data_IF_438401316820
#
_entry.id   IF_438401316820
#
_cell.length_a   1.000
_cell.length_b   1.000
_cell.length_c   1.000
_cell.angle_alpha   90.00
_cell.angle_beta   90.00
_cell.angle_gamma   90.00
#
_symmetry.space_group_name_H-M   'P 1'
#
loop_
_entity.id
_entity.type
_entity.pdbx_description
1 polymer ?
#
# COMPACT_ATOMS: atom_id res chain seq x y z
N UNK A 1 42.22 -72.54 -16.76
CA UNK A 1 41.10 -73.32 -16.67
C UNK A 1 40.18 -72.84 -15.56
N UNK A 2 38.93 -72.52 -15.91
CA UNK A 2 37.69 -71.29 -15.50
C UNK A 2 37.38 -71.74 -13.67
N UNK A 3 36.94 -71.09 -13.14
CA UNK A 3 35.79 -70.98 -12.39
C UNK A 3 34.99 -69.88 -11.17
N UNK A 4 34.85 -69.34 -11.13
CA UNK A 4 33.25 -68.78 -10.01
C UNK A 4 34.24 -67.72 -8.60
N UNK A 5 33.31 -66.89 -8.90
CA UNK A 5 32.04 -66.06 -7.67
C UNK A 5 33.03 -65.18 -7.04
N UNK A 6 32.75 -64.17 -6.72
CA UNK A 6 32.40 -62.80 -5.43
C UNK A 6 31.50 -62.33 -6.36
N UNK A 7 30.12 -62.52 -6.25
CA UNK A 7 29.56 -61.72 -5.14
C UNK A 7 28.98 -59.84 -5.35
N UNK A 8 27.97 -60.18 -5.10
CA UNK A 8 26.73 -59.03 -5.55
C UNK A 8 27.79 -57.52 -4.78
N UNK A 9 27.47 -56.36 -5.27
CA UNK A 9 27.23 -54.87 -4.68
C UNK A 9 26.48 -54.08 -5.58
N UNK A 10 25.43 -53.77 -5.35
CA UNK A 10 24.59 -52.73 -6.01
C UNK A 10 25.34 -51.53 -5.72
N UNK A 11 25.58 -50.80 -6.93
CA UNK A 11 26.38 -49.32 -6.90
C UNK A 11 25.94 -48.21 -8.19
N UNK A 12 24.69 -47.19 -7.36
CA UNK A 12 24.71 -45.82 -8.07
C UNK A 12 24.51 -45.63 -9.61
N UNK A 13 22.82 -45.69 -9.51
CA UNK A 13 22.72 -44.84 -10.68
C UNK A 13 22.99 -43.51 -10.03
N UNK A 14 24.04 -42.20 -10.85
CA UNK A 14 24.16 -40.82 -10.62
C UNK A 14 23.07 -40.22 -11.40
N UNK A 15 22.03 -40.11 -11.21
CA UNK A 15 20.68 -39.05 -11.55
C UNK A 15 21.24 -37.99 -11.97
N UNK A 16 21.94 -37.33 -12.31
CA UNK A 16 22.46 -36.22 -12.36
C UNK A 16 20.95 -34.97 -12.84
N UNK A 17 20.62 -34.82 -12.01
CA UNK A 17 19.36 -33.62 -11.91
C UNK A 17 19.89 -32.31 -12.72
N UNK A 18 19.44 -32.39 -13.88
CA UNK A 18 19.58 -31.25 -14.45
C UNK A 18 18.78 -30.23 -13.57
N UNK A 19 18.93 -29.32 -12.80
CA UNK A 19 18.01 -28.26 -12.43
C UNK A 19 17.97 -27.51 -13.22
N UNK A 20 17.57 -26.99 -14.18
CA UNK A 20 17.17 -26.14 -15.27
C UNK A 20 16.74 -25.22 -14.02
N UNK A 21 17.13 -24.42 -13.52
CA UNK A 21 16.88 -23.13 -13.11
C UNK A 21 16.19 -22.08 -14.87
N UNK A 22 15.29 -23.07 -14.51
CA UNK A 22 14.10 -22.53 -15.47
C UNK A 22 13.96 -20.85 -14.64
N UNK A 23 14.82 -19.70 -14.77
CA UNK A 23 14.64 -18.35 -14.73
C UNK A 23 13.16 -18.53 -15.52
N UNK A 24 11.58 -18.04 -15.03
CA UNK A 24 10.42 -18.35 -15.24
C UNK A 24 10.26 -16.39 -15.39
N UNK A 25 10.62 -16.54 -17.23
CA UNK A 25 10.45 -15.36 -17.88
C UNK A 25 9.14 -15.18 -17.51
N UNK A 26 8.82 -13.97 -16.46
CA UNK A 26 7.44 -13.46 -16.12
C UNK A 26 7.33 -12.85 -17.85
N UNK A 27 5.73 -13.28 -18.09
CA UNK A 27 4.92 -13.22 -19.41
C UNK A 27 4.38 -12.07 -19.12
N UNK A 28 5.07 -11.07 -20.17
CA UNK A 28 4.80 -9.51 -19.99
C UNK A 28 3.05 -10.00 -20.74
N UNK A 29 1.87 -9.75 -20.43
CA UNK A 29 0.34 -9.92 -20.90
C UNK A 29 0.36 -8.65 -21.22
N UNK A 30 -0.41 -9.11 -22.40
CA UNK A 30 -1.06 -7.65 -23.19
C UNK A 30 -2.26 -7.31 -22.41
N UNK A 31 -2.34 -5.98 -22.78
CA UNK A 31 -3.62 -5.44 -21.63
C UNK A 31 -4.46 -4.16 -22.99
N UNK A 32 -5.54 -4.27 -22.57
CA UNK A 32 -6.25 -3.05 -23.53
C UNK A 32 -5.82 -2.03 -22.90
N UNK A 33 -5.56 -0.42 -23.19
CA UNK A 33 -5.42 0.23 -22.30
C UNK A 33 -6.29 1.36 -21.86
N UNK A 34 -7.57 1.08 -21.78
CA UNK A 34 -8.81 1.54 -21.70
C UNK A 34 -9.65 0.68 -20.50
N UNK A 35 -8.41 -0.72 -20.12
CA UNK A 35 -8.91 -1.34 -19.29
C UNK A 35 -8.91 -0.56 -17.83
N UNK A 36 -9.85 -1.12 -16.79
CA UNK A 36 -9.88 -1.16 -15.67
C UNK A 36 -8.81 -1.44 -14.31
N UNK A 37 -7.73 -0.08 -13.68
CA UNK A 37 -6.36 -1.06 -13.34
C UNK A 37 -6.41 -0.58 -11.82
N UNK A 38 -6.47 -1.35 -11.02
CA UNK A 38 -6.02 -1.18 -9.42
C UNK A 38 -4.55 -0.54 -9.55
N UNK A 39 -3.89 0.19 -8.73
CA UNK A 39 -2.73 0.45 -8.79
C UNK A 39 -2.05 0.00 -7.84
N UNK A 40 -3.05 -0.37 -6.76
CA UNK A 40 -2.26 -0.75 -5.19
C UNK A 40 -2.12 -2.19 -5.46
N UNK A 41 -1.82 -2.63 -6.52
CA UNK A 41 -1.57 -4.15 -6.66
C UNK A 41 0.19 -4.69 -5.85
N UNK A 42 -0.21 -6.17 -5.09
CA UNK A 42 0.98 -6.52 -4.80
C UNK A 42 2.25 -6.19 -5.68
N UNK A 43 3.56 -5.93 -5.70
CA UNK A 43 4.71 -5.86 -6.80
C UNK A 43 5.56 -4.52 -6.19
N UNK A 44 7.05 -4.55 -6.46
CA UNK A 44 7.78 -3.28 -6.27
C UNK A 44 6.91 -1.96 -6.42
N UNK A 45 6.60 -1.41 -5.80
CA UNK A 45 5.72 0.14 -5.65
C UNK A 45 6.34 0.80 -6.74
N UNK A 46 7.77 0.69 -7.02
CA UNK A 46 8.36 1.81 -7.77
C UNK A 46 8.59 1.08 -9.42
N UNK A 47 8.32 0.23 -9.54
CA UNK A 47 8.18 -1.06 -10.77
C UNK A 47 7.04 -0.19 -11.71
N UNK A 48 6.76 0.16 -12.80
CA UNK A 48 4.86 0.13 -12.96
C UNK A 48 3.99 -1.24 -13.20
N UNK A 49 3.12 -0.94 -12.89
CA UNK A 49 2.40 -1.78 -12.98
C UNK A 49 1.79 -2.43 -14.39
N UNK A 50 1.66 -1.35 -15.55
CA UNK A 50 1.29 -1.24 -16.76
C UNK A 50 2.18 -0.54 -17.13
N UNK A 51 2.68 -0.94 -18.86
CA UNK A 51 3.64 0.35 -19.63
C UNK A 51 3.18 -0.20 -20.89
N UNK A 52 3.71 1.14 -21.91
CA UNK A 52 3.54 1.34 -23.55
C UNK A 52 4.83 2.17 -23.59
N UNK A 53 5.43 1.28 -24.88
CA UNK A 53 6.28 2.36 -25.55
C UNK A 53 5.92 2.42 -27.09
N UNK A 54 5.77 4.20 -27.28
CA UNK A 54 5.54 4.46 -28.64
C UNK A 54 6.37 4.94 -29.66
N UNK A 55 6.85 4.76 -30.81
CA UNK A 55 7.40 6.07 -31.67
C UNK A 55 7.30 7.07 -31.54
N UNK A 56 8.04 8.23 -30.97
CA UNK A 56 7.51 9.54 -31.28
C UNK A 56 7.14 10.40 -32.71
N UNK A 57 7.74 9.13 -33.54
CA UNK A 57 7.18 9.47 -34.70
C UNK A 57 5.47 9.80 -35.12
N UNK A 58 5.30 8.86 -34.94
CA UNK A 58 4.01 7.76 -34.85
C UNK A 58 2.78 9.43 -34.38
N UNK A 59 3.38 9.66 -33.00
CA UNK A 59 2.89 10.96 -32.47
C UNK A 59 2.34 12.02 -33.27
N UNK A 60 1.03 12.27 -33.34
CA UNK A 60 0.16 13.74 -33.60
C UNK A 60 -0.14 14.35 -32.84
N UNK A 61 -0.39 14.11 -31.29
CA UNK A 61 -0.37 14.89 -30.25
C UNK A 61 -0.30 14.23 -29.37
N UNK A 62 0.24 14.63 -27.77
CA UNK A 62 0.98 14.59 -26.27
C UNK A 62 -0.26 14.83 -25.75
N UNK A 63 -1.27 14.23 -26.07
CA UNK A 63 -2.99 13.80 -25.00
C UNK A 63 -3.01 13.02 -24.92
N UNK A 64 -2.97 12.65 -23.30
CA UNK A 64 -3.49 11.66 -22.55
C UNK A 64 -5.19 11.76 -21.26
N UNK A 65 -5.87 10.93 -21.91
CA UNK A 65 -7.07 11.36 -20.90
C UNK A 65 -7.81 9.55 -20.25
N UNK A 66 -7.35 10.03 -19.17
CA UNK A 66 -8.35 8.98 -18.16
C UNK A 66 -9.28 9.63 -16.90
N UNK A 67 -10.16 8.40 -16.81
CA UNK A 67 -11.00 8.30 -14.97
C UNK A 67 -9.81 8.42 -14.29
N UNK A 68 -9.54 8.64 -12.88
CA UNK A 68 -9.29 8.56 -11.52
C UNK A 68 -9.48 8.23 -10.49
N UNK A 69 -9.65 7.49 -9.22
CA UNK A 69 -10.52 7.48 -8.40
C UNK A 69 -9.55 7.07 -7.18
N UNK A 70 -9.53 7.89 -5.96
CA UNK A 70 -8.97 7.35 -4.52
C UNK A 70 -9.15 7.80 -3.33
N UNK A 71 -9.44 7.23 -2.60
CA UNK A 71 -9.36 8.14 -0.70
C UNK A 71 -7.63 8.61 -0.47
N UNK A 72 -6.66 7.96 -1.16
CA UNK A 72 -5.29 8.27 -1.02
C UNK A 72 -4.99 9.71 -0.91
N UNK A 73 -4.15 9.91 -0.37
CA UNK A 73 -3.65 11.72 -0.42
C UNK A 73 -2.67 11.90 -0.96
N UNK A 74 -1.63 10.44 -1.22
CA UNK A 74 -0.08 10.49 -2.16
C UNK A 74 -0.02 9.43 -2.79
N UNK A 75 0.64 9.58 -3.92
CA UNK A 75 1.13 8.43 -4.60
C UNK A 75 0.84 8.90 -6.16
N UNK A 76 1.78 7.64 -6.70
CA UNK A 76 1.49 7.56 -8.23
C UNK A 76 0.46 7.38 -8.99
N UNK A 77 0.35 8.52 -10.43
CA UNK A 77 -0.84 8.09 -10.53
C UNK A 77 -0.49 7.76 -12.28
N UNK A 78 0.74 8.30 -13.49
CA UNK A 78 0.72 8.31 -14.11
C UNK A 78 2.40 9.11 -14.65
N UNK A 79 2.72 8.28 -15.46
CA UNK A 79 4.24 8.29 -15.73
C UNK A 79 4.47 8.58 -17.37
N UNK A 80 5.35 9.09 -17.67
CA UNK A 80 5.76 9.27 -19.22
C UNK A 80 7.53 9.83 -19.20
N UNK A 81 8.49 9.33 -19.86
CA UNK A 81 9.47 9.84 -20.18
C UNK A 81 9.75 9.79 -21.59
N UNK A 82 10.93 10.10 -22.01
CA UNK A 82 11.70 9.91 -23.42
C UNK A 82 12.80 9.95 -23.22
N UNK A 83 13.91 9.31 -24.21
CA UNK A 83 15.33 9.56 -24.31
C UNK A 83 15.70 8.66 -22.74
N UNK A 84 15.08 7.43 -22.36
CA UNK A 84 15.17 6.14 -21.46
C UNK A 84 15.39 7.11 -20.45
N UNK A 85 14.46 8.24 -19.67
CA UNK A 85 14.61 8.82 -18.45
C UNK A 85 15.58 9.94 -18.46
N UNK A 86 15.83 10.16 -19.12
CA UNK A 86 17.11 11.88 -19.20
C UNK A 86 15.33 12.64 -19.17
N UNK A 87 14.50 13.03 -19.94
CA UNK A 87 12.82 13.94 -20.19
C UNK A 87 12.17 12.95 -19.23
N UNK A 88 11.90 13.49 -18.47
CA UNK A 88 10.63 12.36 -17.98
C UNK A 88 9.37 13.54 -17.01
N UNK A 89 7.80 13.11 -17.23
CA UNK A 89 7.29 13.79 -16.56
C UNK A 89 6.29 12.54 -15.61
N UNK A 90 5.75 13.13 -14.32
CA UNK A 90 5.62 12.14 -13.58
C UNK A 90 4.17 13.31 -12.77
N UNK A 91 2.88 12.79 -12.96
CA UNK A 91 1.67 12.92 -11.71
C UNK A 91 1.50 12.27 -10.94
N UNK A 92 1.20 12.86 -10.09
CA UNK A 92 1.48 12.39 -8.40
C UNK A 92 0.15 12.69 -7.80
N UNK A 93 -0.46 12.44 -6.76
CA UNK A 93 -1.23 13.04 -5.97
C UNK A 93 -0.02 13.75 -4.76
N UNK A 94 -0.35 14.96 -3.83
CA UNK A 94 0.69 14.75 -2.40
C UNK A 94 -0.39 15.66 -1.73
N UNK A 95 -0.87 15.10 -0.44
CA UNK A 95 -1.99 15.96 0.19
C UNK A 95 -3.40 15.80 -0.12
N UNK A 96 -3.92 14.96 -1.61
CA UNK A 96 -4.72 15.07 -1.98
C UNK A 96 -4.95 16.41 -3.19
N UNK A 97 -4.09 16.45 -3.68
CA UNK A 97 -3.96 17.49 -4.36
C UNK A 97 -3.02 16.98 -5.52
N UNK A 98 -3.44 17.11 -7.00
CA UNK A 98 -2.23 17.16 -7.77
C UNK A 98 -0.89 17.99 -7.79
N UNK A 99 0.41 16.49 -8.18
CA UNK A 99 1.88 17.15 -8.10
C UNK A 99 1.91 16.84 -9.81
N UNK A 100 2.68 18.04 -10.31
CA UNK A 100 3.39 17.61 -11.25
C UNK A 100 4.59 17.35 -10.97
N UNK A 101 5.89 16.76 -11.20
CA UNK A 101 7.02 16.91 -11.35
C UNK A 101 7.68 16.83 -13.12
N UNK A 102 8.64 17.51 -13.67
CA UNK A 102 8.66 17.31 -14.78
C UNK A 102 10.25 17.60 -14.77
N UNK A 103 10.80 16.82 -15.46
CA UNK A 103 12.59 17.03 -15.97
C UNK A 103 12.24 17.02 -17.35
N UNK A 104 13.31 18.39 -18.64
CA UNK A 104 13.38 18.50 -19.59
C UNK A 104 14.72 19.14 -19.61
N UNK A 105 15.57 18.53 -20.42
CA UNK A 105 16.98 18.94 -20.27
C UNK A 105 17.37 19.52 -19.13
N UNK A 106 17.65 20.83 -19.36
CA UNK A 106 18.41 21.52 -18.03
C UNK A 106 17.14 22.16 -16.87
N UNK A 107 15.72 21.68 -17.39
CA UNK A 107 14.36 22.49 -16.93
C UNK A 107 13.93 21.18 -16.54
N UNK A 108 14.27 21.36 -14.57
CA UNK A 108 13.72 20.74 -13.31
C UNK A 108 12.26 21.43 -12.50
N UNK A 109 11.59 20.93 -12.44
CA UNK A 109 9.84 22.00 -12.01
C UNK A 109 8.97 20.87 -11.51
N UNK A 110 8.49 21.32 -10.55
CA UNK A 110 7.54 20.72 -9.50
C UNK A 110 6.43 21.79 -9.58
N UNK A 111 5.29 21.17 -9.43
CA UNK A 111 3.78 22.21 -9.19
C UNK A 111 2.81 20.87 -8.58
N UNK A 112 2.26 21.99 -6.95
CA UNK A 112 1.16 21.45 -6.68
C UNK A 112 0.13 21.90 -6.43
N UNK A 113 -0.81 21.42 -6.91
CA UNK A 113 -2.11 22.37 -6.76
C UNK A 113 -3.81 21.72 -6.86
N UNK A 114 -4.41 23.24 -7.73
CA UNK A 114 -5.93 22.15 -7.85
C UNK A 114 -6.58 22.31 -6.70
N UNK A 115 -7.24 21.55 -6.92
CA UNK A 115 -8.71 20.86 -5.87
C UNK A 115 -8.34 19.67 -5.40
N UNK A 116 -8.74 19.11 -4.34
CA UNK A 116 -8.69 17.67 -3.89
C UNK A 116 -9.16 16.76 -4.94
N UNK A 117 -8.56 15.74 -5.34
CA UNK A 117 -8.76 14.22 -6.36
C UNK A 117 -9.09 13.12 -5.09
N UNK A 118 -8.92 13.20 -3.90
CA UNK A 118 -9.12 12.06 -2.84
C UNK A 118 -10.30 11.97 -2.34
N UNK A 119 -11.47 12.49 -3.55
CA UNK A 119 -12.66 12.28 -2.21
C UNK A 119 -13.23 11.17 -2.74
N UNK A 120 -13.05 10.13 -3.48
CA UNK A 120 -13.55 9.34 -3.73
C UNK A 120 -14.26 8.50 -4.83
N UNK A 121 -14.47 9.83 -5.20
CA UNK A 121 -15.21 9.61 -6.84
C UNK A 121 -13.78 9.87 -7.87
N UNK A 122 -15.18 9.83 -9.04
CA UNK A 122 -14.01 9.59 -10.33
C UNK A 122 -13.95 10.76 -11.21
N UNK A 123 -13.12 11.22 -11.37
CA UNK A 123 -12.47 12.28 -11.69
C UNK A 123 -11.77 11.86 -13.21
N UNK A 124 -12.42 12.30 -14.38
CA UNK A 124 -11.73 12.94 -15.88
C UNK A 124 -10.43 13.77 -15.44
N UNK A 125 -8.86 12.81 -15.75
CA UNK A 125 -7.53 13.54 -15.85
C UNK A 125 -7.40 13.81 -17.27
N UNK A 126 -7.12 15.21 -18.11
CA UNK A 126 -6.70 15.42 -19.06
C UNK A 126 -5.27 15.80 -19.05
N UNK A 127 -4.23 15.21 -19.34
CA UNK A 127 -3.02 15.99 -19.24
C UNK A 127 -2.63 16.01 -20.65
N UNK A 128 -1.70 17.13 -21.20
CA UNK A 128 -1.55 17.56 -22.39
C UNK A 128 0.00 18.25 -22.23
N UNK A 129 0.76 17.88 -23.57
CA UNK A 129 1.64 19.12 -24.05
C UNK A 129 1.29 19.92 -25.07
N UNK A 130 1.42 21.42 -25.04
CA UNK A 130 1.19 22.45 -25.54
C UNK A 130 2.32 23.13 -25.83
N UNK A 131 3.46 22.88 -26.53
CA UNK A 131 4.53 23.43 -26.84
C UNK A 131 5.45 23.72 -25.57
N UNK A 132 5.21 24.63 -24.99
CA UNK A 132 6.25 24.90 -23.93
C UNK A 132 5.40 25.00 -22.28
N UNK A 133 4.43 24.53 -22.31
CA UNK A 133 3.21 24.17 -21.67
C UNK A 133 2.62 22.80 -21.19
N UNK A 134 3.06 22.25 -19.98
CA UNK A 134 2.50 21.04 -19.72
C UNK A 134 0.87 21.25 -18.88
N UNK A 135 0.20 20.82 -19.20
CA UNK A 135 -1.28 21.33 -18.61
C UNK A 135 -1.99 19.86 -18.09
N UNK A 136 -2.80 19.91 -16.87
CA UNK A 136 -3.51 19.31 -16.41
C UNK A 136 -4.77 20.17 -16.31
N UNK A 137 -5.82 19.16 -17.13
CA UNK A 137 -7.54 19.50 -16.66
C UNK A 137 -8.35 18.53 -16.05
N UNK A 138 -8.61 18.88 -15.19
CA UNK A 138 -9.59 17.72 -14.37
C UNK A 138 -11.61 18.13 -14.65
N UNK A 139 -12.18 17.29 -14.55
CA UNK A 139 -13.92 17.60 -14.76
C UNK A 139 -13.93 18.19 -16.51
N UNK A 140 -13.00 18.67 -16.98
CA UNK A 140 -13.29 19.54 -18.32
C UNK A 140 -13.22 20.92 -17.41
N UNK A 141 -12.38 21.42 -16.14
CA UNK A 141 -11.69 22.51 -16.03
C UNK A 141 -10.40 22.86 -15.59
N UNK A 142 -9.93 24.09 -15.81
CA UNK A 142 -8.48 24.25 -15.55
C UNK A 142 -7.64 23.71 -14.62
N UNK A 143 -6.80 22.61 -14.39
CA UNK A 143 -6.30 22.20 -13.15
C UNK A 143 -4.73 22.77 -12.29
N UNK A 144 -3.40 22.30 -13.39
CA UNK A 144 -2.31 22.81 -13.16
C UNK A 144 -2.08 22.92 -14.64
N UNK A 145 -1.27 24.23 -14.94
CA UNK A 145 -0.63 24.46 -16.05
C UNK A 145 1.24 25.23 -16.05
N UNK A 146 1.67 24.55 -16.44
CA UNK A 146 3.89 24.60 -16.15
C UNK A 146 4.09 24.59 -17.10
N UNK A 147 5.02 25.92 -17.06
CA UNK A 147 5.52 26.80 -18.00
C UNK A 147 7.13 25.86 -17.96
N UNK A 148 7.36 25.44 -19.18
CA UNK A 148 8.92 24.51 -19.68
C UNK A 148 9.88 25.47 -20.43
N UNK A 149 10.18 26.82 -19.87
CA UNK A 149 10.88 27.65 -20.83
C UNK A 149 12.97 26.97 -21.04
N UNK A 150 12.64 25.73 -22.06
CA UNK A 150 14.25 25.95 -22.31
C UNK A 150 14.90 26.76 -23.55
N UNK A 151 16.09 26.70 -23.34
CA UNK A 151 17.11 27.46 -24.03
C UNK A 151 17.11 26.82 -24.95
N UNK A 152 16.81 25.40 -25.57
CA UNK A 152 16.98 25.22 -26.87
C UNK A 152 15.04 25.43 -27.81
N UNK A 153 15.76 25.19 -29.30
CA UNK A 153 14.85 26.24 -30.05
C UNK A 153 14.03 24.59 -30.71
N UNK A 154 14.92 24.35 -30.89
CA UNK A 154 14.05 22.61 -31.35
C UNK A 154 13.89 21.62 -30.49
N UNK A 155 12.93 21.01 -30.86
CA UNK A 155 12.62 19.76 -29.84
C UNK A 155 12.58 18.69 -31.19
N UNK A 156 13.68 17.47 -30.23
CA UNK A 156 14.07 16.82 -31.49
C UNK A 156 12.71 15.61 -31.30
N UNK A 157 12.02 15.51 -32.37
CA UNK A 157 11.08 14.47 -32.27
C UNK A 157 11.35 13.15 -33.15
N UNK A 158 12.10 12.69 -32.10
CA UNK A 158 12.59 11.26 -32.33
C UNK A 158 13.54 10.68 -31.36
N UNK A 159 12.63 8.89 -31.14
CA UNK A 159 13.04 8.42 -30.43
C UNK A 159 11.77 7.54 -29.70
N UNK A 160 11.56 7.02 -28.62
CA UNK A 160 10.72 6.48 -28.24
C UNK A 160 10.10 6.97 -27.12
N UNK A 161 8.93 7.10 -26.70
CA UNK A 161 8.18 8.04 -25.61
C UNK A 161 7.55 6.19 -24.54
N UNK A 162 7.76 6.20 -23.74
CA UNK A 162 7.27 5.49 -22.96
C UNK A 162 6.26 5.79 -21.73
N UNK A 163 5.10 5.21 -21.62
CA UNK A 163 4.30 5.90 -20.89
C UNK A 163 4.04 4.66 -19.73
N UNK A 164 3.24 5.17 -18.34
CA UNK A 164 3.39 3.86 -17.36
C UNK A 164 2.58 4.15 -16.66
N UNK A 165 1.42 3.33 -15.84
CA UNK A 165 0.83 3.49 -14.72
C UNK A 165 1.11 2.78 -13.49
N UNK A 166 0.76 3.31 -11.71
CA UNK A 166 1.15 2.75 -11.07
C UNK A 166 2.72 2.88 -10.16
N UNK A 167 3.42 3.29 -11.61
CA UNK A 167 5.24 3.62 -10.80
C UNK A 167 5.88 4.43 -12.08
N UNK A 168 7.12 4.00 -11.79
CA UNK A 168 7.95 5.22 -12.37
C UNK A 168 9.10 4.21 -12.93
N UNK A 169 9.89 5.01 -14.10
CA UNK A 169 10.68 4.17 -14.65
C UNK A 169 12.45 5.04 -14.08
N UNK A 170 11.89 6.51 -13.83
CA UNK A 170 13.21 6.56 -12.93
C UNK A 170 13.94 6.45 -11.64
N UNK A 171 14.90 6.17 -11.18
CA UNK A 171 15.59 6.62 -9.68
C UNK A 171 14.80 7.42 -8.62
N UNK A 172 14.02 6.77 -7.85
CA UNK A 172 13.92 8.01 -6.76
C UNK A 172 14.99 8.85 -6.84
N UNK A 173 15.90 9.26 -7.14
CA UNK A 173 17.26 10.02 -6.18
C UNK A 173 17.08 11.27 -7.59
N UNK A 174 16.54 11.01 -8.60
CA UNK A 174 15.83 12.07 -9.55
C UNK A 174 14.22 12.50 -9.56
N UNK A 175 14.21 12.39 -8.15
CA UNK A 175 12.73 13.00 -7.69
C UNK A 175 13.15 14.40 -7.20
N UNK A 176 11.87 15.19 -7.96
CA UNK A 176 12.31 17.07 -7.29
C UNK A 176 11.49 16.42 -6.00
N UNK A 177 10.07 16.28 -5.56
CA UNK A 177 9.97 16.27 -4.51
C UNK A 177 9.69 14.62 -4.32
N UNK A 178 9.91 14.01 -3.15
CA UNK A 178 10.01 12.68 -2.29
C UNK A 178 8.58 12.98 -2.07
N UNK A 179 8.35 11.41 -2.46
CA UNK A 179 6.70 10.94 -2.20
C UNK A 179 6.70 9.09 -1.90
N UNK A 180 5.95 8.88 -1.62
CA UNK A 180 5.62 7.28 -1.92
C UNK A 180 4.95 7.19 -2.95
N UNK A 181 5.24 6.39 -3.87
CA UNK A 181 4.91 5.84 -5.28
C UNK A 181 3.34 4.82 -4.82
N UNK A 182 3.54 4.07 -4.09
CA UNK A 182 2.31 3.43 -3.92
C UNK A 182 0.87 4.08 -4.10
N UNK A 183 0.17 4.08 -4.72
CA UNK A 183 -1.45 4.57 -4.94
C UNK A 183 -2.60 3.63 -4.49
N UNK A 184 -3.43 3.50 -3.71
CA UNK A 184 -4.80 2.82 -3.63
C UNK A 184 -5.65 3.72 -4.16
N UNK A 185 -5.40 3.58 -6.08
CA UNK A 185 -6.40 4.10 -6.79
C UNK A 185 -6.80 3.09 -7.65
N UNK A 186 -7.46 3.78 -8.47
CA UNK A 186 -8.07 3.18 -9.73
C UNK A 186 -8.06 3.94 -10.97
N UNK A 187 -7.30 3.47 -12.08
CA UNK A 187 -8.20 4.36 -13.66
C UNK A 187 -8.47 3.33 -14.61
N UNK A 188 -9.40 4.32 -15.00
CA UNK A 188 -10.34 3.92 -16.25
C UNK A 188 -10.14 4.62 -17.36
N UNK A 189 -10.67 3.93 -18.80
CA UNK A 189 -11.21 4.67 -19.75
C UNK A 189 -10.18 5.67 -20.27
N UNK A 190 -8.67 4.82 -20.36
CA UNK A 190 -7.82 5.64 -20.78
C UNK A 190 -7.64 5.59 -22.13
N UNK A 191 -7.15 6.57 -22.87
CA UNK A 191 -7.45 7.54 -24.37
C UNK A 191 -5.83 7.93 -24.21
N UNK A 192 -4.68 7.06 -24.40
CA UNK A 192 -3.22 7.52 -24.75
C UNK A 192 -2.40 8.06 -25.53
N UNK A 193 -2.06 9.14 -25.72
CA UNK A 193 -1.97 9.91 -27.16
C UNK A 193 -2.06 9.63 -28.11
N UNK A 194 -3.96 9.42 -28.02
CA UNK A 194 -4.96 8.93 -29.35
C UNK A 194 -4.30 7.91 -30.27
N UNK A 195 -3.58 6.77 -29.31
CA UNK A 195 -2.86 6.01 -30.42
C UNK A 195 -3.98 4.33 -29.67
N UNK A 196 -3.99 3.15 -30.69
CA UNK A 196 -4.39 2.13 -30.03
C UNK A 196 -3.24 0.76 -29.73
N UNK A 197 -2.33 1.29 -29.33
CA UNK A 197 -1.12 0.40 -28.46
C UNK A 197 -1.38 -0.40 -27.26
N UNK A 198 -0.88 -1.47 -27.44
CA UNK A 198 -1.45 -2.64 -26.92
C UNK A 198 -0.31 -2.04 -25.39
N UNK A 199 -0.72 -2.14 -23.78
CA UNK A 199 0.00 -1.85 -22.92
C UNK A 199 0.44 -3.43 -22.57
N UNK A 200 1.69 -3.16 -21.72
CA UNK A 200 2.11 -4.57 -21.20
C UNK A 200 1.72 -4.53 -19.45
N UNK A 201 1.37 -6.05 -19.20
CA UNK A 201 1.31 -5.87 -17.34
C UNK A 201 2.35 -6.74 -16.92
N UNK A 202 3.45 -6.09 -15.97
CA UNK A 202 3.99 -6.86 -15.19
C UNK A 202 3.20 -7.50 -13.93
N UNK A 203 1.95 -7.95 -13.91
CA UNK A 203 1.23 -9.49 -13.68
C UNK A 203 0.97 -10.00 -14.12
N UNK A 204 0.93 -11.18 -13.40
CA UNK A 204 0.14 -12.32 -14.17
C UNK A 204 -1.56 -12.40 -14.12
N UNK A 205 -1.95 -11.45 -13.39
CA UNK A 205 -3.24 -11.24 -12.97
C UNK A 205 -3.94 -9.55 -12.65
N UNK A 206 -4.21 -8.65 -13.52
CA UNK A 206 -4.61 -7.03 -13.17
C UNK A 206 -6.04 -7.06 -12.01
N UNK A 207 -5.52 -6.80 -10.75
CA UNK A 207 -6.67 -7.05 -9.54
C UNK A 207 -7.64 -6.18 -9.95
N UNK A 208 -8.91 -5.88 -9.51
CA UNK A 208 -10.44 -5.33 -10.36
C UNK A 208 -10.37 -4.07 -8.82
N UNK A 209 -10.73 -3.29 -9.60
CA UNK A 209 -11.26 -2.17 -9.12
C UNK A 209 -12.72 -2.71 -7.89
N UNK A 210 -12.96 -2.77 -6.67
CA UNK A 210 -14.70 -2.32 -6.44
C UNK A 210 -15.22 -1.75 -6.78
N UNK A 211 -16.28 -2.29 -7.47
CA UNK A 211 -17.34 -0.88 -8.09
C UNK A 211 -17.67 0.64 -6.91
N UNK A 212 -17.85 0.51 -5.54
CA UNK A 212 -18.18 1.25 -4.40
C UNK A 212 -17.00 0.98 -3.82
N UNK A 213 -16.44 2.45 -3.07
CA UNK A 213 -15.27 2.24 -1.98
C UNK A 213 -15.74 3.51 -0.90
N UNK A 214 -15.30 3.21 0.27
CA UNK A 214 -15.82 4.45 1.13
C UNK A 214 -14.33 4.45 2.03
N UNK A 215 -14.20 5.21 2.65
CA UNK A 215 -13.18 5.92 3.72
C UNK A 215 -12.88 4.40 4.66
N UNK A 216 -11.47 4.04 4.98
CA UNK A 216 -11.17 3.67 6.18
C UNK A 216 -10.24 2.24 5.62
N UNK A 217 -9.28 1.29 6.12
CA UNK A 217 -8.44 0.68 6.22
C UNK A 217 -9.02 -0.91 5.87
N UNK A 218 -8.86 -1.58 4.99
CA UNK A 218 -9.19 -2.82 4.38
C UNK A 218 -7.49 -3.69 4.06
N UNK A 219 -8.50 -4.80 5.19
CA UNK A 219 -7.29 -6.21 5.20
C UNK A 219 -8.26 -7.77 4.14
N UNK A 220 -7.08 -7.98 3.44
CA UNK A 220 -7.38 -9.06 2.41
C UNK A 220 -7.44 -10.04 2.59
N UNK A 221 -7.04 -10.41 3.68
CA UNK A 221 -6.46 -12.05 5.00
C UNK A 221 -4.99 -12.27 3.87
N UNK A 222 -4.48 -11.55 3.44
CA UNK A 222 -3.03 -11.68 3.36
C UNK A 222 -1.57 -11.21 4.06
N UNK A 223 -2.41 -10.12 4.82
CA UNK A 223 -0.59 -9.15 5.90
C UNK A 223 -1.47 -8.25 6.45
N UNK A 224 -0.92 -7.40 7.07
CA UNK A 224 -0.53 -6.61 8.38
C UNK A 224 -0.13 -5.23 7.88
N UNK A 225 -0.63 -4.18 8.77
CA UNK A 225 0.77 -3.21 9.48
C UNK A 225 1.66 -3.22 10.26
N UNK A 226 2.34 -2.81 10.64
CA UNK A 226 3.42 -2.74 11.74
C UNK A 226 4.18 -1.34 11.82
N UNK A 227 3.83 -1.38 13.44
CA UNK A 227 4.64 0.13 14.02
C UNK A 227 5.27 -0.31 15.00
N UNK A 228 6.40 0.83 15.18
CA UNK A 228 7.34 0.38 16.49
C UNK A 228 6.60 1.51 17.47
N UNK A 229 6.34 0.71 18.61
CA UNK A 229 5.88 1.83 19.47
C UNK A 229 6.71 3.05 20.42
N UNK A 230 7.88 3.01 19.65
CA UNK A 230 8.87 4.35 20.44
C UNK A 230 8.97 5.49 19.22
N UNK A 231 8.06 5.53 18.32
CA UNK A 231 7.48 6.29 17.82
C UNK A 231 6.63 6.95 18.38
N UNK A 232 5.44 7.28 18.94
CA UNK A 232 4.64 7.41 19.67
C UNK A 232 5.12 8.18 20.97
N UNK A 233 4.48 9.19 21.26
CA UNK A 233 4.88 10.04 22.39
C UNK A 233 3.61 9.20 23.65
N UNK A 234 4.41 8.62 24.81
CA UNK A 234 3.51 7.96 25.56
C UNK A 234 3.37 9.25 27.43
N UNK A 235 2.79 9.43 27.04
CA UNK A 235 2.66 9.87 29.14
C UNK A 235 2.35 8.94 29.83
N UNK A 236 3.05 9.16 30.82
CA UNK A 236 2.91 8.04 31.87
C UNK A 236 1.67 7.97 32.83
N UNK A 237 1.24 9.33 32.34
CA UNK A 237 -0.18 9.27 33.46
C UNK A 237 -1.23 8.87 32.85
N UNK A 238 -1.27 9.23 30.99
CA UNK A 238 -2.34 8.70 30.28
C UNK A 238 -2.44 6.77 29.22
N UNK A 239 -0.83 6.44 29.73
CA UNK A 239 -0.80 5.26 29.01
C UNK A 239 -0.80 5.38 27.49
N UNK A 240 -0.42 4.05 27.02
CA UNK A 240 -0.56 4.25 26.07
C UNK A 240 -2.06 3.48 25.05
N UNK A 241 -3.09 4.32 24.17
CA UNK A 241 -3.70 4.42 23.78
C UNK A 241 -4.15 3.68 22.68
N UNK A 242 -4.66 2.86 21.95
CA UNK A 242 -5.08 2.01 20.89
C UNK A 242 -6.66 2.18 20.68
N UNK A 243 -7.04 2.48 19.26
CA UNK A 243 -8.49 2.34 19.41
C UNK A 243 -8.71 2.40 18.09
N UNK A 244 -9.81 1.24 17.55
CA UNK A 244 -10.43 1.13 16.29
C UNK A 244 -11.73 0.59 16.58
N UNK A 245 -11.73 1.49 15.12
CA UNK A 245 -13.99 1.66 14.89
C UNK A 245 -13.97 0.51 13.62
N UNK A 246 -15.16 0.27 13.37
CA UNK A 246 -14.94 -0.16 12.51
C UNK A 246 -17.05 -1.60 13.01
N UNK A 247 -17.43 -1.97 11.71
CA UNK A 247 -18.42 -2.91 12.19
C UNK A 247 -17.69 -4.29 12.88
N UNK A 248 -17.49 -4.84 13.89
CA UNK A 248 -16.83 -6.37 14.09
C UNK A 248 -16.97 -7.16 13.66
N UNK A 249 -18.65 -7.54 13.19
CA UNK A 249 -19.45 -8.56 13.06
C UNK A 249 -18.52 -8.96 11.45
N UNK A 250 -18.43 -7.75 10.94
CA UNK A 250 -17.71 -8.01 9.34
C UNK A 250 -16.52 -8.28 9.39
N UNK A 251 -15.47 -8.34 10.75
CA UNK A 251 -14.89 -8.79 10.65
C UNK A 251 -14.22 -10.35 10.91
N UNK A 252 -12.80 -10.66 10.63
CA UNK A 252 -12.58 -12.23 10.82
C UNK A 252 -10.76 -11.91 10.98
N UNK A 253 -10.22 -12.76 11.97
CA UNK A 253 -9.04 -12.41 12.21
C UNK A 253 -8.39 -11.71 13.27
N UNK A 254 -7.04 -11.48 13.21
CA UNK A 254 -6.29 -10.74 14.30
C UNK A 254 -6.47 -9.18 14.22
N UNK A 255 -7.00 -8.51 15.39
CA UNK A 255 -7.43 -6.78 14.53
C UNK A 255 -6.09 -6.18 15.28
N UNK A 256 -5.98 -6.61 16.41
CA UNK A 256 -4.61 -6.08 17.15
C UNK A 256 -3.92 -7.05 17.50
N UNK A 257 -2.16 -7.30 17.32
CA UNK A 257 -1.49 -7.42 18.17
C UNK A 257 -0.09 -7.32 18.99
N UNK A 258 0.16 -7.21 20.03
CA UNK A 258 1.50 -6.36 20.59
C UNK A 258 2.39 -6.89 21.24
N UNK A 259 3.67 -6.88 20.88
CA UNK A 259 5.12 -7.19 21.74
C UNK A 259 5.38 -6.04 22.62
N UNK A 260 6.13 -6.58 23.42
CA UNK A 260 6.74 -6.44 24.13
C UNK A 260 8.32 -5.90 23.54
N UNK A 261 8.93 -4.86 23.81
CA UNK A 261 10.43 -4.55 23.65
C UNK A 261 11.08 -5.66 24.03
N UNK A 262 11.13 -7.07 24.57
CA UNK A 262 11.85 -8.24 24.42
C UNK A 262 11.23 -9.03 23.79
N UNK A 263 10.39 -8.67 22.34
CA UNK A 263 9.39 -9.62 21.61
C UNK A 263 8.55 -10.49 22.05
N UNK A 264 8.52 -10.75 23.49
CA UNK A 264 7.05 -11.49 23.72
C UNK A 264 5.81 -10.97 23.72
N UNK A 265 5.06 -11.89 22.85
CA UNK A 265 3.61 -10.95 23.00
C UNK A 265 3.05 -10.69 24.15
N UNK A 266 2.23 -9.41 24.14
CA UNK A 266 1.72 -9.03 25.29
C UNK A 266 -0.14 -9.46 25.45
N UNK A 267 -0.86 -8.66 23.98
CA UNK A 267 -2.27 -8.47 23.68
C UNK A 267 -2.13 -9.13 22.66
N UNK A 268 -3.47 -9.61 22.28
CA UNK A 268 -3.96 -9.74 20.88
C UNK A 268 -5.69 -9.38 20.97
N UNK A 269 -6.19 -8.86 20.31
CA UNK A 269 -7.47 -8.95 19.70
C UNK A 269 -7.97 -9.49 18.63
N UNK A 270 -8.59 -10.68 18.78
CA UNK A 270 -8.90 -11.68 17.63
C UNK A 270 -10.40 -11.26 16.92
N UNK A 271 -11.04 -10.93 15.86
CA UNK A 271 -12.38 -11.21 15.99
C UNK A 271 -12.51 -12.42 15.11
N UNK A 272 -13.99 -12.91 15.19
CA UNK A 272 -14.48 -13.70 14.47
C UNK A 272 -15.89 -13.75 14.03
N UNK A 273 -16.29 -13.81 12.56
CA UNK A 273 -17.33 -13.53 12.05
C UNK A 273 -18.40 -14.73 12.52
N UNK A 274 -17.76 -15.98 12.33
CA UNK A 274 -18.15 -17.50 12.55
C UNK A 274 -19.00 -17.70 14.33
N UNK A 275 -17.88 -16.95 14.91
CA UNK A 275 -18.06 -17.52 16.23
C UNK A 275 -19.03 -16.30 16.74
N UNK A 276 -19.03 -15.21 16.32
CA UNK A 276 -19.36 -13.79 16.74
C UNK A 276 -18.84 -13.32 17.81
N UNK A 277 -17.67 -13.12 18.31
CA UNK A 277 -17.14 -12.98 19.24
C UNK A 277 -15.82 -12.21 19.34
N UNK A 278 -15.22 -11.23 19.55
CA UNK A 278 -13.64 -11.08 19.85
C UNK A 278 -13.20 -11.32 21.09
N UNK A 279 -12.33 -12.59 20.77
CA UNK A 279 -11.25 -12.49 21.90
C UNK A 279 -10.25 -11.90 21.95
N UNK A 280 -9.83 -10.97 23.07
CA UNK A 280 -9.00 -10.62 23.73
C UNK A 280 -7.85 -11.45 24.81
N UNK A 281 -6.95 -11.74 24.60
CA UNK A 281 -5.73 -12.10 25.22
C UNK A 281 -4.91 -11.36 25.76
N UNK A 282 -4.67 -11.53 27.39
CA UNK A 282 -3.36 -10.93 27.66
C UNK A 282 -2.43 -11.86 28.46
N UNK A 283 -1.42 -12.19 27.65
CA UNK A 283 -0.82 -12.76 28.32
C UNK A 283 -1.87 -14.51 28.78
N UNK A 284 -1.85 -14.99 29.62
CA UNK A 284 -2.33 -16.16 29.95
C UNK A 284 -4.25 -15.75 30.56
N UNK A 285 -4.62 -14.59 30.48
CA UNK A 285 -5.67 -14.29 30.74
C UNK A 285 -6.07 -13.84 29.41
N UNK A 286 -7.80 -14.38 29.33
CA UNK A 286 -8.74 -14.21 28.19
C UNK A 286 -10.22 -13.71 28.79
N UNK A 287 -10.59 -12.90 27.80
CA UNK A 287 -12.24 -12.38 27.62
C UNK A 287 -12.68 -12.42 26.63
N UNK A 288 -13.69 -12.36 26.34
CA UNK A 288 -14.44 -12.59 25.03
C UNK A 288 -15.82 -11.08 25.13
N UNK A 289 -15.62 -10.78 24.12
CA UNK A 289 -16.90 -9.78 23.60
C UNK A 289 -17.74 -10.27 22.53
N UNK A 290 -19.18 -9.58 23.01
CA UNK A 290 -19.63 -10.07 21.14
C UNK A 290 -19.62 -9.02 20.63
N UNK A 291 -19.03 -9.46 18.69
CA UNK A 291 -18.80 -8.38 17.87
C UNK A 291 -19.87 -7.69 17.43
N UNK A 292 -20.77 -7.40 17.95
CA UNK A 292 -21.66 -6.07 17.93
C UNK A 292 -21.20 -4.88 18.50
N UNK A 293 -19.89 -4.58 18.09
CA UNK A 293 -19.39 -3.59 19.25
C UNK A 293 -18.67 -2.63 17.62
N UNK A 294 -18.75 -1.45 17.85
CA UNK A 294 -18.65 -0.58 16.90
C UNK A 294 -17.13 0.00 17.19
N UNK A 295 -16.57 -0.24 18.10
CA UNK A 295 -14.95 0.79 18.66
C UNK A 295 -14.44 -0.53 19.95
N UNK A 296 -13.16 -0.36 19.83
CA UNK A 296 -12.21 -1.03 20.48
C UNK A 296 -11.52 -0.15 21.31
N UNK A 297 -11.49 0.01 22.40
CA UNK A 297 -10.24 0.79 22.98
C UNK A 297 -9.16 0.07 23.88
N UNK A 298 -8.12 0.11 23.82
CA UNK A 298 -7.47 -0.79 24.34
C UNK A 298 -6.60 -0.13 24.67
N UNK A 299 -5.90 0.24 26.48
CA UNK A 299 -5.25 1.16 27.07
C UNK A 299 -3.87 0.38 27.80
N UNK A 300 -3.15 0.54 27.72
CA UNK A 300 -2.06 -0.11 28.17
C UNK A 300 -1.35 1.26 29.72
N UNK A 301 -2.09 0.88 30.51
CA UNK A 301 -1.14 1.59 31.78
C UNK A 301 -0.28 1.61 32.38
N UNK A 302 0.54 1.75 33.75
CA UNK A 302 1.12 1.31 33.92
C UNK A 302 1.81 0.04 34.64
N UNK A 303 0.35 -0.57 35.30
CA UNK A 303 0.57 -1.80 36.27
C UNK A 303 -1.12 -2.82 35.37
N UNK A 304 -1.47 -1.78 34.55
CA UNK A 304 -3.19 -2.83 34.16
C UNK A 304 -3.37 -2.81 32.39
N UNK A 305 -3.71 -3.51 32.11
CA UNK A 305 -4.75 -2.97 30.84
C UNK A 305 -5.87 -3.10 30.91
N UNK A 306 -5.92 -1.89 29.86
CA UNK A 306 -7.97 -1.55 30.19
C UNK A 306 -8.76 -1.67 29.03
N UNK A 307 -9.56 -2.17 28.84
CA UNK A 307 -10.15 -2.56 27.37
C UNK A 307 -11.76 -1.57 27.47
N UNK A 308 -12.10 -1.07 26.59
CA UNK A 308 -13.69 -0.45 26.51
C UNK A 308 -14.26 -0.61 25.06
N UNK A 309 -15.36 -1.03 24.60
CA UNK A 309 -16.28 -0.86 23.65
C UNK A 309 -16.98 0.76 23.64
N UNK A 310 -16.99 1.08 25.06
CA UNK A 310 -17.88 2.70 24.64
C UNK A 310 -17.03 3.77 25.45
N UNK A 311 -18.09 4.91 24.52
CA UNK A 311 -17.24 6.09 24.77
C UNK A 311 -16.93 6.34 25.88
N UNK A 312 -17.91 6.17 26.87
CA UNK A 312 -17.68 7.13 28.09
C UNK A 312 -17.37 5.63 29.34
N UNK A 313 -16.40 4.57 28.59
CA UNK A 313 -15.44 3.95 29.42
C UNK A 313 -16.43 2.31 30.56
N UNK A 314 -17.35 2.87 30.54
CA UNK A 314 -18.30 2.54 31.65
C UNK A 314 -18.78 1.17 31.87
N UNK A 315 -18.06 0.74 30.50
CA UNK A 315 -18.04 -1.08 30.47
C UNK A 315 -16.44 -1.89 30.60
N UNK A 316 -15.99 -0.78 31.08
CA UNK A 316 -14.66 -1.26 30.50
C UNK A 316 -13.91 -2.02 31.61
N UNK A 317 -13.24 -2.77 30.99
CA UNK A 317 -12.84 -4.62 31.73
C UNK A 317 -11.22 -3.95 31.88
N UNK A 318 -10.75 -4.33 33.10
CA UNK A 318 -9.53 -4.30 33.11
C UNK A 318 -8.33 -5.79 33.91
N UNK A 319 -7.56 -6.00 32.62
CA UNK A 319 -6.54 -7.02 33.00
C UNK A 319 -5.47 -6.44 34.12
N UNK A 320 -5.14 -6.93 35.29
CA UNK A 320 -4.00 -6.29 36.03
C UNK A 320 -2.98 -7.43 36.20
N UNK A 321 -1.73 -7.11 36.39
CA UNK A 321 -0.91 -7.28 36.44
C UNK A 321 -0.72 -8.59 37.83
N UNK A 322 0.27 -9.51 37.52
CA UNK A 322 -0.33 -10.75 38.68
C UNK A 322 1.01 -10.34 39.24
N UNK A 323 0.99 -10.34 40.96
CA UNK A 323 1.94 -9.61 41.65
C UNK A 323 3.91 -10.35 41.57
N UNK A 324 4.15 -10.45 39.91
CA UNK A 324 5.58 -10.92 39.74
C UNK A 324 6.25 -9.51 39.44
N UNK A 325 7.78 -9.22 40.08
CA UNK A 325 8.35 -7.83 39.72
C UNK A 325 8.89 -8.00 38.03
N UNK A 326 8.18 -7.28 37.63
CA UNK A 326 8.06 -6.83 35.83
C UNK A 326 8.16 -5.90 35.39
N UNK A 327 9.32 -5.05 34.64
CA UNK A 327 9.29 -3.66 34.55
C UNK A 327 7.56 -3.14 33.64
N UNK A 328 6.91 -2.14 34.53
CA UNK A 328 5.22 -1.81 34.28
C UNK A 328 5.52 -2.16 32.83
N UNK A 329 3.96 -2.66 32.47
CA UNK A 329 3.85 -3.03 31.27
C UNK A 329 3.69 -1.47 30.33
N UNK A 330 3.25 -0.48 30.88
CA UNK A 330 3.42 0.46 30.23
C UNK A 330 5.39 0.82 29.42
N UNK A 331 6.29 0.48 30.33
CA UNK A 331 7.60 -0.22 30.04
C UNK A 331 8.00 -0.85 28.91
N UNK A 332 7.34 -1.95 29.25
CA UNK A 332 7.46 -3.37 27.97
C UNK A 332 6.62 -2.70 26.54
N UNK A 333 5.49 -1.97 26.26
CA UNK A 333 5.10 -1.30 25.43
C UNK A 333 6.29 -0.25 24.71
N UNK A 334 6.77 0.86 25.68
CA UNK A 334 7.41 1.43 25.21
C UNK A 334 8.82 1.14 24.25
N UNK A 335 9.30 0.31 23.99
CA UNK A 335 10.35 -0.26 23.28
C UNK A 335 9.51 -1.55 22.27
N UNK A 336 8.87 -1.93 22.63
CA UNK A 336 8.27 -2.71 21.70
C UNK A 336 7.65 -2.57 20.19
N UNK A 337 6.51 -3.16 19.67
CA UNK A 337 5.80 -3.39 18.29
C UNK A 337 3.93 -3.65 18.12
N UNK A 338 3.66 -3.05 17.68
CA UNK A 338 2.15 -3.21 17.30
C UNK A 338 1.72 -3.42 16.19
N UNK A 339 0.64 -4.57 15.59
CA UNK A 339 0.43 -4.34 14.50
C UNK A 339 -0.99 -4.51 14.23
N UNK A 340 -1.13 -3.69 13.03
CA UNK A 340 -3.15 -3.38 12.83
C UNK A 340 -2.97 -4.89 11.95
N UNK A 341 -4.26 -5.36 12.03
CA UNK A 341 -4.39 -6.46 10.92
C UNK A 341 -3.42 -8.27 10.89
N UNK A 342 -3.17 -8.19 11.91
CA UNK A 342 -2.40 -9.42 11.84
C UNK A 342 -1.67 -10.27 13.27
N UNK A 343 -1.62 -10.95 13.35
CA UNK A 343 -0.99 -11.87 14.32
C UNK A 343 0.88 -11.93 14.89
N UNK A 344 1.55 -10.91 15.40
CA UNK A 344 2.90 -10.44 14.88
C UNK A 344 3.64 -12.32 15.35
N UNK A 345 4.56 -11.89 14.81
CA UNK A 345 5.60 -13.10 14.19
C UNK A 345 7.27 -12.75 14.68
N UNK A 346 8.17 -13.58 14.17
CA UNK A 346 9.63 -12.63 14.05
C UNK A 346 9.29 -11.85 12.95
N UNK A 347 10.36 -10.39 13.39
CA UNK A 347 9.95 -9.38 12.21
C UNK A 347 9.00 -9.03 11.75
N UNK A 348 8.49 -8.97 10.30
CA UNK A 348 7.44 -8.55 9.74
C UNK A 348 6.50 -9.28 9.45
N UNK A 349 6.84 -11.08 9.89
CA UNK A 349 6.29 -12.31 9.60
C UNK A 349 5.32 -11.93 10.33
N UNK A 350 4.09 -12.58 9.73
CA UNK A 350 2.87 -12.79 11.00
C UNK A 350 1.46 -13.96 10.19
N UNK A 351 0.93 -14.18 10.83
CA UNK A 351 -0.44 -15.14 10.85
C UNK A 351 -1.88 -14.48 11.08
N UNK A 352 -2.45 -15.58 10.94
CA UNK A 352 -4.29 -15.34 11.43
C UNK A 352 -4.22 -13.62 11.06
N UNK A 353 -4.32 -13.38 9.57
CA UNK A 353 -4.28 -11.98 8.88
C UNK A 353 -5.93 -11.40 8.88
N UNK A 354 -6.41 -10.48 9.01
CA UNK A 354 -7.22 -10.02 9.31
C UNK A 354 -7.95 -9.83 7.59
N UNK A 355 -9.30 -10.17 7.88
CA UNK A 355 -10.30 -10.03 6.81
C UNK A 355 -11.11 -9.01 6.80
N UNK A 356 -11.63 -8.05 6.23
CA UNK A 356 -12.51 -6.71 6.56
C UNK A 356 -12.09 -5.45 6.48
N UNK A 357 -12.83 -4.84 7.32
CA UNK A 357 -12.95 -3.09 7.18
C UNK A 357 -12.28 -2.40 8.31
N UNK A 358 -11.59 -1.45 8.65
CA UNK A 358 -11.50 -0.67 9.98
C UNK A 358 -11.72 0.33 9.48
N UNK A 359 -13.42 1.20 9.75
CA UNK A 359 -13.70 2.61 9.65
C UNK A 359 -12.62 3.46 10.00
N UNK A 360 -11.55 3.30 11.48
CA UNK A 360 -10.47 4.20 11.63
C UNK A 360 -9.92 3.28 12.86
N UNK A 361 -8.48 3.60 12.81
CA UNK A 361 -7.36 3.24 13.87
C UNK A 361 -7.08 4.56 14.34
N UNK A 362 -6.78 4.69 15.55
CA UNK A 362 -6.22 5.83 16.38
C UNK A 362 -5.23 5.79 17.25
N UNK A 363 -3.95 6.13 17.84
CA UNK A 363 -3.32 6.30 18.27
C UNK A 363 -2.70 7.35 19.38
N UNK A 364 -3.14 7.02 20.44
CA UNK A 364 -3.29 8.42 21.31
C UNK A 364 -4.36 9.22 20.91
N UNK A 365 -5.31 9.30 20.39
CA UNK A 365 -5.87 10.67 20.02
C UNK A 365 -6.07 10.78 18.47
N UNK A 366 -5.41 10.68 17.77
CA UNK A 366 -4.85 10.87 16.57
C UNK A 366 -5.09 9.59 15.79
N UNK A 367 -5.33 9.95 14.07
CA UNK A 367 -5.63 8.98 13.28
C UNK A 367 -4.18 8.51 13.10
N UNK A 368 -4.67 7.08 12.59
CA UNK A 368 -3.13 6.18 12.57
C UNK A 368 -3.46 6.08 11.14
N UNK A 369 -2.40 6.57 10.08
CA UNK A 369 -2.26 6.37 8.64
C UNK A 369 -1.03 5.16 8.71
N UNK A 370 -1.70 4.38 7.95
CA UNK A 370 -1.05 3.10 8.15
C UNK A 370 0.07 2.71 6.75
N UNK A 371 0.14 4.00 6.31
CA UNK A 371 1.23 4.17 5.14
C UNK A 371 2.63 4.40 5.76
N UNK A 372 2.50 5.10 6.92
CA UNK A 372 3.63 5.01 7.77
C UNK A 372 4.46 3.98 8.32
N UNK A 373 3.74 2.80 8.17
CA UNK A 373 3.95 1.72 8.52
C UNK A 373 4.78 0.62 7.81
N UNK A 374 5.59 -0.38 8.48
CA UNK A 374 5.86 -1.29 7.75
C UNK A 374 5.07 -2.55 7.09
N UNK A 375 4.71 -2.21 5.71
CA UNK A 375 2.62 -3.39 5.75
C UNK A 375 3.34 -3.96 4.42
N UNK A 376 2.05 -4.77 4.06
CA UNK A 376 1.99 -5.86 3.31
C UNK A 376 1.04 -5.26 2.12
N UNK A 377 1.29 -5.31 0.90
CA UNK A 377 1.14 -4.18 0.21
C UNK A 377 -0.67 -5.00 -0.07
N UNK A 378 -1.23 -5.79 0.12
CA UNK A 378 -2.59 -6.16 0.15
C UNK A 378 -3.43 -5.29 1.24
N UNK A 379 -2.99 -4.60 1.82
CA UNK A 379 -3.63 -3.76 2.94
C UNK A 379 -3.97 -2.60 2.76
N UNK A 380 -5.18 -2.31 1.58
CA UNK A 380 -5.15 -0.90 1.39
C UNK A 380 -5.55 0.51 3.11
N UNK A 381 -4.94 1.49 3.09
CA UNK A 381 -5.26 2.12 4.01
C UNK A 381 -5.79 3.06 4.26
N UNK A 382 -6.50 3.52 2.66
CA UNK A 382 -7.94 4.65 2.94
C UNK A 382 -8.84 4.44 2.26
N UNK A 383 -9.40 2.74 1.59
CA UNK A 383 -10.32 2.88 0.97
C UNK A 383 -10.70 1.12 1.46
N UNK A 384 -11.77 1.31 1.78
CA UNK A 384 -12.56 -0.05 2.12
C UNK A 384 -13.57 -0.33 0.80
N UNK A 385 -14.10 -1.58 0.12
CA UNK A 385 -15.07 -2.05 -0.16
C UNK A 385 -16.47 -1.34 0.18
N UNK A 386 -17.35 -1.24 -0.80
CA UNK A 386 -18.98 -0.79 0.08
C UNK A 386 -20.07 -1.19 -0.31
#
# INVERSE_FOLDING_TARGET
MAVFRTATAGGLLFIMSLMLLGRRVEGEKEVAGDSVVYLGQERDPWRPLIRTTVNLVEIRSIKSSFQFRTFDPEGVIFYGDTKNGEDWFILSLKDGHALMQISKEDVLVSVTGGRKLNDGKWHTLEVSNKGKFVTLVVDGSPGLEVGMQSKQTQEVISGQLRLALGGILVNKDKLIVELDPQMDGCVREGSWLNLSVPWEAEAEELWLCHQNIQPGSYFSGKGLAVFNTSVFSIDEDQGFRLEFWGDFSQLDGTVLSVKSSQEQLMFTAVASNDTKEVVLTFKEQRFTLENTIKRLLVMFLKDSVKVAEREDESDAVTFLAGAESHPGYLTSVRGGRFAVGGLLGEGVIGSRFLTGCLEKVQVQGKDLDLDLSVKHMSVSSHSCPA
#
